data_IF_549066955963
#
_entry.id   IF_549066955963
#
_cell.length_a   1.000
_cell.length_b   1.000
_cell.length_c   1.000
_cell.angle_alpha   90.00
_cell.angle_beta   90.00
_cell.angle_gamma   90.00
#
_symmetry.space_group_name_H-M   'P 1'
#
loop_
_entity.id
_entity.type
_entity.pdbx_description
1 polymer ?
#
# COMPACT_ATOMS: atom_id res chain seq x y z
N UNK A 1 2.83 3.35 14.68
CA UNK A 1 1.21 3.73 15.23
C UNK A 1 0.87 4.34 16.04
N UNK A 2 1.95 4.82 17.23
CA UNK A 2 1.58 5.61 18.37
C UNK A 2 1.46 7.00 17.31
N UNK A 3 2.21 7.36 16.22
CA UNK A 3 1.74 8.87 15.29
C UNK A 3 0.96 8.90 15.03
N UNK A 4 -0.08 7.83 14.53
CA UNK A 4 -1.00 7.62 13.81
C UNK A 4 -2.25 7.63 14.92
N UNK A 5 -2.07 7.41 15.94
CA UNK A 5 -3.12 7.24 17.04
C UNK A 5 -3.12 8.55 17.82
N UNK A 6 -1.66 9.36 17.85
CA UNK A 6 -1.74 10.60 18.45
C UNK A 6 -3.00 11.99 17.67
N UNK A 7 -2.40 11.55 15.96
CA UNK A 7 -2.93 12.56 15.66
C UNK A 7 -4.28 11.78 14.90
N UNK A 8 -4.65 11.06 14.86
CA UNK A 8 -6.31 10.80 14.97
C UNK A 8 -7.01 11.18 16.10
N UNK A 9 -6.54 10.43 17.36
CA UNK A 9 -7.32 10.61 18.68
C UNK A 9 -6.82 11.34 19.46
N UNK A 10 -5.79 11.86 19.78
CA UNK A 10 -4.72 12.91 20.45
C UNK A 10 -4.39 11.94 21.68
N UNK A 11 -4.34 10.67 21.47
CA UNK A 11 -3.44 10.26 22.54
C UNK A 11 -3.22 8.29 21.70
N UNK A 12 -2.18 7.98 22.34
CA UNK A 12 -1.13 6.71 22.56
C UNK A 12 -2.44 5.37 22.59
N UNK A 13 -1.56 4.36 22.26
CA UNK A 13 -2.37 2.96 22.51
C UNK A 13 -3.72 2.98 22.23
N UNK A 14 -4.31 3.09 21.18
CA UNK A 14 -5.73 3.29 20.66
C UNK A 14 -6.16 1.89 20.08
N UNK A 15 -5.27 0.94 19.37
CA UNK A 15 -5.31 0.08 18.78
C UNK A 15 -4.15 -1.30 19.68
N UNK A 16 -3.55 -0.88 20.35
CA UNK A 16 -2.83 -1.86 20.82
C UNK A 16 -2.06 -0.98 21.83
N UNK A 17 -1.61 -2.14 23.19
CA UNK A 17 -0.88 -1.41 24.05
C UNK A 17 0.66 -2.60 24.14
N UNK A 18 1.44 -1.73 24.07
CA UNK A 18 2.63 -2.07 23.98
C UNK A 18 3.17 -2.20 25.87
N UNK A 19 4.25 -3.64 25.67
CA UNK A 19 4.45 -4.07 27.12
C UNK A 19 5.84 -4.81 26.59
N UNK A 20 6.52 -4.80 27.51
CA UNK A 20 7.72 -5.45 27.73
C UNK A 20 7.84 -6.64 28.64
N UNK A 21 8.23 -7.72 28.11
CA UNK A 21 8.05 -9.43 28.65
C UNK A 21 9.06 -9.65 29.51
N UNK A 22 8.95 -10.65 30.27
CA UNK A 22 9.59 -11.02 30.90
C UNK A 22 11.43 -11.96 30.29
N UNK A 23 11.33 -11.40 29.23
CA UNK A 23 12.56 -11.43 28.45
C UNK A 23 13.52 -10.22 28.52
N UNK A 24 12.63 -9.18 28.46
CA UNK A 24 12.70 -7.93 27.62
C UNK A 24 13.11 -7.61 26.68
N UNK A 25 12.29 -8.57 26.21
CA UNK A 25 11.47 -8.29 24.42
C UNK A 25 9.58 -7.10 24.71
N UNK A 26 10.05 -6.66 23.49
CA UNK A 26 9.00 -5.68 23.42
C UNK A 26 8.02 -6.20 22.54
N UNK A 27 7.16 -6.36 23.46
CA UNK A 27 5.45 -6.98 22.93
C UNK A 27 4.18 -6.00 22.77
N UNK A 28 3.32 -6.22 21.98
CA UNK A 28 2.09 -5.67 21.55
C UNK A 28 0.65 -6.77 22.15
N UNK A 29 0.00 -6.00 22.64
CA UNK A 29 -1.96 -6.93 22.80
C UNK A 29 -2.45 -5.63 22.10
N UNK A 30 -3.43 -6.26 21.63
CA UNK A 30 -4.27 -5.37 20.71
C UNK A 30 -5.40 -5.15 22.59
N UNK A 31 -6.15 -3.94 21.85
CA UNK A 31 -7.38 -3.65 23.04
C UNK A 31 -8.68 -4.37 22.67
N UNK A 32 -9.49 -5.34 22.64
CA UNK A 32 -10.23 -5.84 23.10
C UNK A 32 -11.88 -4.43 22.30
N UNK A 33 -11.96 -3.39 23.35
CA UNK A 33 -12.33 -2.59 23.04
C UNK A 33 -12.99 -1.91 21.90
N UNK A 34 -14.07 -1.76 21.15
CA UNK A 34 -14.56 -1.25 20.11
C UNK A 34 -14.18 0.18 19.82
N UNK A 35 -13.49 0.67 18.77
CA UNK A 35 -12.90 1.98 18.47
C UNK A 35 -13.45 3.31 18.39
N UNK A 36 -13.63 3.69 19.37
CA UNK A 36 -14.08 5.19 19.68
C UNK A 36 -13.40 6.36 18.77
N UNK A 37 -14.04 6.85 17.99
CA UNK A 37 -13.67 8.58 17.07
C UNK A 37 -13.68 9.35 17.72
N UNK A 38 -13.07 10.79 18.04
CA UNK A 38 -13.40 11.91 18.58
C UNK A 38 -14.42 12.47 17.56
N UNK A 39 -14.80 13.48 18.30
CA UNK A 39 -15.91 14.34 18.10
C UNK A 39 -15.21 15.42 16.44
N UNK A 40 -16.09 15.07 15.60
CA UNK A 40 -15.71 15.83 14.65
C UNK A 40 -14.91 14.83 13.54
N UNK A 41 -14.59 13.32 13.72
CA UNK A 41 -13.75 12.50 13.10
C UNK A 41 -14.98 11.34 13.10
N UNK A 42 -14.89 10.50 11.92
CA UNK A 42 -15.62 9.81 11.44
C UNK A 42 -14.79 8.40 11.30
N UNK A 43 -14.95 7.34 11.88
CA UNK A 43 -14.79 5.87 11.13
C UNK A 43 -14.29 6.03 9.82
N UNK A 44 -15.06 6.50 9.08
CA UNK A 44 -15.41 6.15 7.03
C UNK A 44 -14.03 6.98 6.71
N UNK A 45 -13.98 8.48 7.95
CA UNK A 45 -12.52 9.01 7.67
C UNK A 45 -11.23 8.40 7.44
N UNK A 46 -11.09 7.87 8.69
CA UNK A 46 -10.04 7.13 9.28
C UNK A 46 -10.08 6.20 7.83
N UNK A 47 -10.88 5.44 7.18
CA UNK A 47 -10.75 4.32 6.75
C UNK A 47 -10.14 4.42 5.44
N UNK A 48 -10.34 5.99 5.23
CA UNK A 48 -10.11 6.68 3.28
C UNK A 48 -8.86 7.34 3.64
N UNK A 49 -8.29 7.61 4.96
CA UNK A 49 -7.28 8.09 5.24
C UNK A 49 -5.94 7.86 4.37
N UNK A 50 -5.24 7.93 3.56
CA UNK A 50 -4.31 7.79 3.06
C UNK A 50 -2.87 7.24 3.47
N UNK A 51 -2.27 6.04 3.40
CA UNK A 51 -1.27 5.74 3.96
C UNK A 51 -0.20 5.20 2.59
N UNK A 52 0.85 5.29 2.83
CA UNK A 52 1.93 5.24 2.27
C UNK A 52 3.41 4.50 3.05
N UNK A 53 3.67 3.70 2.57
CA UNK A 53 4.63 2.63 3.17
C UNK A 53 5.97 2.82 2.22
N UNK A 54 6.98 3.24 2.11
CA UNK A 54 8.51 3.51 1.23
C UNK A 54 9.21 2.34 1.68
N UNK A 55 9.64 1.76 0.62
CA UNK A 55 10.53 0.63 0.62
C UNK A 55 9.69 -0.46 1.52
N UNK A 56 8.55 -1.60 1.50
CA UNK A 56 7.50 -1.71 2.42
C UNK A 56 7.89 -3.58 2.19
N UNK A 57 9.02 -3.70 1.84
CA UNK A 57 9.39 -4.96 1.89
C UNK A 57 8.29 -5.87 1.47
N UNK A 58 7.81 -7.31 2.50
CA UNK A 58 7.15 -8.02 2.38
C UNK A 58 5.51 -7.40 3.09
N UNK A 59 5.92 -6.10 2.93
CA UNK A 59 4.60 -5.47 3.91
C UNK A 59 4.23 -5.27 5.40
N UNK A 60 5.08 -5.64 6.17
CA UNK A 60 4.78 -6.70 7.62
C UNK A 60 4.34 -5.08 8.64
N UNK A 61 4.32 -3.82 8.19
CA UNK A 61 3.65 -2.63 8.71
C UNK A 61 2.63 -2.28 8.24
N UNK A 62 1.87 -2.85 6.47
CA UNK A 62 0.75 -2.63 6.23
C UNK A 62 -0.20 -3.70 6.63
N UNK A 63 0.17 -5.21 6.62
CA UNK A 63 -0.47 -6.02 6.68
C UNK A 63 0.38 -7.26 7.82
N UNK A 64 0.40 -6.93 9.54
CA UNK A 64 1.39 -7.94 9.69
C UNK A 64 0.69 -9.48 10.40
N UNK A 65 0.96 -10.40 9.03
CA UNK A 65 0.58 -11.93 8.64
C UNK A 65 1.31 -12.57 10.03
N UNK A 66 2.58 -12.24 10.19
CA UNK A 66 3.50 -12.81 10.42
C UNK A 66 4.77 -12.31 11.38
N UNK A 67 5.35 -12.65 12.33
CA UNK A 67 6.57 -12.54 12.89
C UNK A 67 7.82 -12.41 12.16
N UNK A 68 8.80 -11.06 11.55
CA UNK A 68 9.41 -10.98 10.76
C UNK A 68 11.02 -11.72 10.88
N UNK A 69 11.07 -11.84 12.75
CA UNK A 69 12.15 -12.46 12.91
C UNK A 69 12.21 -13.97 13.28
N UNK A 70 10.51 -14.92 13.67
CA UNK A 70 10.43 -15.63 14.13
C UNK A 70 10.24 -16.66 12.73
N UNK A 71 9.08 -15.49 11.79
CA UNK A 71 7.93 -16.50 10.88
C UNK A 71 6.86 -17.02 11.35
N UNK A 72 6.65 -17.17 12.86
CA UNK A 72 5.55 -17.22 13.64
C UNK A 72 4.57 -16.58 12.93
N UNK A 73 2.98 -16.75 12.69
CA UNK A 73 1.77 -16.48 12.23
C UNK A 73 1.24 -15.52 13.50
N UNK A 74 0.57 -14.46 13.35
CA UNK A 74 0.30 -13.38 13.60
C UNK A 74 -1.40 -13.71 13.92
N UNK A 75 -1.77 -14.00 15.01
CA UNK A 75 -3.67 -14.58 14.44
C UNK A 75 -4.14 -13.36 14.21
N UNK A 76 -5.25 -13.24 13.71
CA UNK A 76 -5.95 -12.09 12.65
C UNK A 76 -6.19 -11.25 14.26
N UNK A 77 -7.06 -11.52 15.04
CA UNK A 77 -7.30 -10.43 15.93
C UNK A 77 -5.80 -9.70 16.38
N UNK A 78 -4.79 -10.01 16.55
CA UNK A 78 -3.42 -9.71 17.08
C UNK A 78 -2.82 -8.85 16.08
N UNK A 79 -3.38 -8.50 14.91
CA UNK A 79 -2.65 -7.89 13.40
C UNK A 79 -3.05 -6.23 13.95
N UNK A 80 -1.63 -5.52 13.57
CA UNK A 80 -1.43 -4.51 13.91
C UNK A 80 -1.19 -2.76 12.94
N UNK A 81 -1.13 -3.76 11.85
CA UNK A 81 -0.55 -2.77 10.24
C UNK A 81 -1.59 -2.47 10.03
N UNK A 82 -1.19 -1.10 8.94
CA UNK A 82 -1.60 -0.27 8.93
C UNK A 82 -3.29 -0.54 8.16
N UNK A 83 -3.58 -1.37 7.80
CA UNK A 83 -4.43 -2.06 6.75
C UNK A 83 -5.23 -3.26 7.71
N UNK A 84 -4.74 -3.95 8.64
CA UNK A 84 -5.26 -4.32 9.41
C UNK A 84 -6.24 -3.74 10.19
N UNK A 85 -5.74 -2.07 11.19
CA UNK A 85 -6.29 -1.65 11.96
C UNK A 85 -7.64 -1.49 11.13
N UNK A 86 -7.82 -0.73 9.92
CA UNK A 86 -8.46 -0.25 9.03
C UNK A 86 -9.75 -1.40 8.76
N UNK A 87 -9.17 -2.66 8.39
CA UNK A 87 -10.10 -3.65 8.40
C UNK A 87 -11.04 -3.86 9.66
N UNK A 88 -10.19 -4.19 11.07
CA UNK A 88 -10.89 -3.81 12.45
C UNK A 88 -12.04 -2.70 12.18
N UNK A 89 -11.31 -1.43 12.28
CA UNK A 89 -12.55 -0.38 12.13
C UNK A 89 -13.83 -0.81 11.41
N UNK A 90 -13.25 -0.67 9.72
CA UNK A 90 -14.55 -1.63 8.88
C UNK A 90 -15.29 -3.06 10.06
N UNK A 91 -14.69 -4.00 10.40
CA UNK A 91 -15.41 -4.75 10.78
C UNK A 91 -16.32 -4.84 12.12
N UNK A 92 -15.83 -3.37 12.54
CA UNK A 92 -16.58 -2.92 13.81
C UNK A 92 -17.49 -1.89 13.72
N UNK A 93 -17.88 -1.36 12.41
CA UNK A 93 -18.94 -0.74 11.95
C UNK A 93 -20.41 -0.82 10.66
N UNK A 94 -19.48 -2.16 10.58
CA UNK A 94 -20.63 -2.17 9.39
C UNK A 94 -21.19 -4.17 9.75
N UNK A 95 -22.34 -4.51 9.20
CA UNK A 95 -23.35 -5.28 9.71
C UNK A 95 -23.54 -6.35 8.52
N UNK A 96 -23.74 -5.68 7.38
CA UNK A 96 -23.84 -6.27 6.20
C UNK A 96 -22.98 -7.18 4.97
N UNK A 97 -22.47 -7.75 4.67
CA UNK A 97 -21.43 -8.32 3.60
C UNK A 97 -20.89 -7.11 2.65
N UNK A 98 -22.17 -6.63 1.91
CA UNK A 98 -22.74 -5.93 1.20
C UNK A 98 -21.70 -4.43 1.37
N UNK A 99 -22.01 -4.16 2.74
CA UNK A 99 -21.43 -2.84 3.07
C UNK A 99 -19.97 -3.01 3.59
N UNK A 100 -19.54 -4.46 4.35
CA UNK A 100 -18.20 -4.60 4.85
C UNK A 100 -17.56 -4.41 3.44
N UNK A 101 -17.78 -5.16 2.52
CA UNK A 101 -16.85 -5.20 1.02
C UNK A 101 -16.91 -3.33 0.31
N UNK A 102 -18.01 -3.09 0.27
CA UNK A 102 -17.35 -1.28 -0.15
C UNK A 102 -16.28 -0.73 0.76
N UNK A 103 -16.93 -0.64 2.33
CA UNK A 103 -15.99 -0.20 2.97
C UNK A 103 -14.10 -0.87 2.98
N UNK A 104 -14.29 -2.00 2.92
CA UNK A 104 -13.20 -2.86 2.73
C UNK A 104 -12.77 -2.18 1.82
N UNK A 105 -13.12 -2.41 0.25
CA UNK A 105 -12.10 -1.80 -0.78
C UNK A 105 -11.94 -0.03 -0.90
N UNK A 106 -12.54 0.67 0.21
CA UNK A 106 -11.89 1.77 0.74
C UNK A 106 -11.03 1.27 1.35
N UNK A 107 -10.74 1.12 2.34
CA UNK A 107 -9.67 0.46 3.26
C UNK A 107 -8.16 0.35 2.37
N UNK A 108 -8.60 -0.17 1.32
CA UNK A 108 -7.44 -1.14 0.36
C UNK A 108 -6.83 0.63 -0.66
N UNK A 109 -7.78 0.99 -1.22
CA UNK A 109 -7.82 1.69 -1.84
C UNK A 109 -7.00 3.24 -1.09
N UNK A 110 -6.83 3.26 0.22
CA UNK A 110 -6.37 4.48 0.79
C UNK A 110 -4.92 3.84 1.02
N UNK A 111 -4.77 2.67 0.88
CA UNK A 111 -3.05 2.22 1.51
C UNK A 111 -2.12 2.11 -0.01
N UNK A 112 -1.00 2.26 0.03
CA UNK A 112 -0.16 2.74 -1.15
C UNK A 112 1.28 1.77 -0.20
N UNK A 113 1.79 1.25 -1.08
CA UNK A 113 3.44 1.12 -1.03
C UNK A 113 4.07 0.76 -2.34
N UNK A 114 5.47 0.78 -2.04
CA UNK A 114 6.35 0.73 -3.14
C UNK A 114 7.45 -0.18 -2.60
N UNK A 115 8.32 -1.08 -3.56
CA UNK A 115 9.35 -1.63 -3.24
C UNK A 115 9.63 -2.33 -4.22
N UNK A 116 11.50 -2.17 -4.17
CA UNK A 116 12.51 -2.39 -5.51
C UNK A 116 12.48 -3.72 -5.54
N UNK A 117 12.61 -4.79 -4.57
CA UNK A 117 13.18 -5.89 -5.18
C UNK A 117 11.07 -6.38 -5.29
N UNK A 118 11.37 -7.76 -6.29
CA UNK A 118 10.21 -8.08 -7.21
C UNK A 118 9.68 -9.24 -6.17
N UNK A 119 10.30 -9.93 -5.63
CA UNK A 119 9.32 -11.08 -4.82
C UNK A 119 9.42 -10.56 -3.37
N UNK A 120 9.68 -9.48 -2.75
CA UNK A 120 8.98 -8.94 -1.30
C UNK A 120 7.78 -7.95 -2.40
N UNK A 121 7.96 -7.34 -3.03
CA UNK A 121 6.55 -7.19 -3.63
C UNK A 121 5.34 -8.22 -3.76
N UNK A 122 6.19 -9.52 -4.57
CA UNK A 122 5.13 -10.39 -4.48
C UNK A 122 4.44 -10.63 -3.41
N UNK A 123 4.97 -10.75 -2.32
CA UNK A 123 4.86 -11.14 -1.05
C UNK A 123 4.36 -10.36 -0.51
N UNK A 124 4.33 -9.32 -0.61
CA UNK A 124 3.08 -7.95 -0.38
C UNK A 124 1.92 -7.96 -0.52
N UNK A 125 1.82 -8.01 -1.93
CA UNK A 125 0.51 -8.59 -2.32
C UNK A 125 -0.35 -9.77 -2.28
N UNK A 126 0.49 -10.92 -2.44
CA UNK A 126 -0.16 -11.98 -1.80
C UNK A 126 -0.91 -11.99 -0.12
N UNK A 127 0.19 -11.28 0.85
CA UNK A 127 -0.26 -10.87 2.23
C UNK A 127 -1.79 -10.18 2.03
N UNK A 128 -1.32 -9.06 1.70
CA UNK A 128 -2.62 -8.59 1.09
C UNK A 128 -3.95 -9.52 1.19
N UNK A 129 -3.75 -9.76 -0.19
CA UNK A 129 -4.91 -10.30 -0.86
C UNK A 129 -5.46 -11.71 0.00
N UNK A 130 -4.46 -12.61 0.82
CA UNK A 130 -4.94 -13.12 1.79
C UNK A 130 -5.78 -13.06 2.56
N UNK A 131 -5.35 -11.86 3.36
CA UNK A 131 -5.86 -11.25 4.50
C UNK A 131 -7.45 -10.42 4.31
N UNK A 132 -7.51 -10.16 3.49
CA UNK A 132 -9.18 -9.36 2.71
C UNK A 132 -9.85 -11.04 2.76
N UNK A 133 -9.16 -11.94 2.25
CA UNK A 133 -10.53 -13.37 2.52
C UNK A 133 -10.37 -14.09 3.70
N UNK A 134 -9.05 -13.69 5.16
CA UNK A 134 -9.16 -13.99 6.00
C UNK A 134 -10.18 -13.20 6.75
N UNK A 135 -10.29 -11.85 7.13
CA UNK A 135 -10.71 -11.09 7.72
C UNK A 135 -12.28 -11.45 6.99
N UNK A 136 -12.78 -11.78 5.89
CA UNK A 136 -14.15 -11.67 5.17
C UNK A 136 -14.51 -13.07 5.92
N UNK A 137 -13.61 -13.97 5.96
CA UNK A 137 -14.12 -15.14 6.57
C UNK A 137 -14.38 -15.37 8.16
N UNK A 138 -13.41 -14.58 9.00
CA UNK A 138 -13.59 -14.31 9.91
C UNK A 138 -14.89 -13.43 10.53
N UNK A 139 -15.11 -12.61 9.62
CA UNK A 139 -16.56 -12.00 10.20
C UNK A 139 -17.77 -12.63 9.66
N UNK A 140 -17.58 -13.33 8.47
CA UNK A 140 -19.30 -14.27 7.73
C UNK A 140 -19.15 -15.98 7.55
N UNK A 141 -17.99 -16.31 8.27
CA UNK A 141 -18.14 -17.71 8.08
C UNK A 141 -18.08 -18.52 6.79
N UNK A 142 -18.07 -17.74 5.69
CA UNK A 142 -17.68 -18.10 4.33
C UNK A 142 -16.96 -17.38 3.53
N UNK A 143 -16.10 -18.21 2.19
CA UNK A 143 -15.59 -17.30 2.04
C UNK A 143 -16.00 -16.11 0.85
N UNK A 144 -15.25 -15.05 0.54
CA UNK A 144 -15.68 -14.20 -0.42
C UNK A 144 -15.92 -14.53 -1.85
N UNK A 145 -16.46 -13.86 -2.86
CA UNK A 145 -17.16 -14.22 -4.44
C UNK A 145 -15.43 -14.36 -5.06
N UNK A 146 -15.56 -14.73 -5.91
CA UNK A 146 -13.91 -14.40 -6.74
C UNK A 146 -14.03 -13.38 -7.35
N UNK A 147 -15.50 -12.77 -8.10
CA UNK A 147 -15.07 -11.37 -8.41
C UNK A 147 -15.02 -10.04 -7.12
N UNK A 148 -15.14 -10.51 -6.12
CA UNK A 148 -14.61 -9.52 -4.98
C UNK A 148 -12.97 -9.74 -4.92
N UNK A 149 -12.81 -10.96 -4.99
CA UNK A 149 -11.23 -11.34 -4.15
C UNK A 149 -10.38 -10.38 -5.56
N UNK A 150 -11.01 -10.60 -6.91
CA UNK A 150 -10.03 -10.37 -8.38
C UNK A 150 -10.23 -8.92 -8.41
N UNK A 151 -11.11 -8.20 -7.43
CA UNK A 151 -11.36 -6.39 -7.46
C UNK A 151 -10.59 -6.32 -6.39
N UNK A 152 -10.23 -6.96 -5.56
CA UNK A 152 -9.08 -6.44 -4.65
C UNK A 152 -7.40 -6.54 -5.08
N UNK A 153 -7.60 -7.71 -5.53
CA UNK A 153 -6.09 -7.84 -6.25
C UNK A 153 -5.89 -6.51 -7.22
N UNK A 154 -7.01 -6.58 -8.33
CA UNK A 154 -7.12 -5.02 -9.05
C UNK A 154 -6.44 -3.99 -8.45
N UNK A 155 -7.04 -3.58 -6.87
CA UNK A 155 -6.98 -2.13 -6.20
C UNK A 155 -5.40 -2.51 -5.99
N UNK A 156 -4.91 -3.77 -5.01
CA UNK A 156 -3.68 -4.33 -4.94
C UNK A 156 -2.38 -3.91 -5.83
N UNK A 157 -3.38 -4.56 -7.01
CA UNK A 157 -1.81 -4.28 -8.20
C UNK A 157 -1.19 -2.71 -8.39
N UNK A 158 -2.51 -1.79 -8.69
CA UNK A 158 -2.08 -0.40 -8.91
C UNK A 158 -1.72 0.22 -7.67
N UNK A 159 -1.66 -0.26 -6.69
CA UNK A 159 -1.54 0.31 -5.17
C UNK A 159 -0.18 0.24 -4.47
N UNK A 160 0.17 -0.91 -5.06
CA UNK A 160 1.41 -1.94 -4.29
C UNK A 160 2.56 -2.24 -5.77
N UNK A 161 3.13 -1.06 -5.74
CA UNK A 161 4.03 -1.06 -7.15
C UNK A 161 5.74 -1.61 -7.04
N UNK A 162 6.48 -1.79 -8.30
CA UNK A 162 8.03 -1.75 -8.33
C UNK A 162 8.28 -0.65 -8.08
N UNK A 163 9.51 0.01 -7.79
CA UNK A 163 9.72 1.20 -7.89
C UNK A 163 11.40 1.23 -7.36
N UNK A 164 12.34 2.04 -7.98
CA UNK A 164 13.62 2.90 -7.57
C UNK A 164 12.49 3.73 -6.90
N UNK A 165 12.70 4.38 -5.58
CA UNK A 165 11.93 5.19 -4.94
C UNK A 165 13.16 6.47 -4.77
N UNK A 166 14.05 6.80 -5.48
CA UNK A 166 15.17 8.30 -5.61
C UNK A 166 15.01 8.62 -7.19
N UNK A 167 14.64 7.57 -8.06
CA UNK A 167 14.10 7.56 -9.75
C UNK A 167 12.69 7.82 -9.63
N UNK A 168 11.87 7.61 -8.99
CA UNK A 168 10.53 7.30 -9.25
C UNK A 168 10.51 6.43 -10.43
N UNK A 169 11.13 5.76 -11.62
CA UNK A 169 10.80 4.46 -12.37
C UNK A 169 10.65 3.46 -11.85
N UNK A 170 10.65 2.86 -12.87
CA UNK A 170 10.91 0.77 -12.20
C UNK A 170 12.35 0.55 -12.44
N UNK A 171 12.96 -0.12 -11.64
CA UNK A 171 14.25 -0.67 -11.62
C UNK A 171 14.73 -1.23 -12.81
N UNK A 172 16.06 -0.50 -12.57
CA UNK A 172 16.95 -0.97 -14.32
C UNK A 172 16.12 -0.32 -15.21
N UNK A 173 15.16 0.82 -15.44
CA UNK A 173 14.61 1.19 -16.47
C UNK A 173 15.28 2.55 -16.87
N UNK A 174 15.92 2.74 -16.52
CA UNK A 174 16.15 4.14 -16.78
C UNK A 174 18.53 3.98 -16.64
N UNK A 175 18.76 4.28 -17.71
CA UNK A 175 20.27 4.36 -18.33
C UNK A 175 20.70 4.77 -19.66
N UNK A 176 22.14 4.12 -19.94
CA UNK A 176 22.47 4.72 -20.87
C UNK A 176 21.51 3.83 -22.10
N UNK A 177 21.12 4.57 -23.52
CA UNK A 177 20.55 4.71 -24.72
C UNK A 177 20.86 5.13 -25.78
N UNK A 178 21.44 3.63 -26.42
CA UNK A 178 22.05 3.83 -27.44
C UNK A 178 21.44 3.99 -28.59
N UNK A 179 21.05 4.95 -29.79
CA UNK A 179 20.20 5.03 -30.70
C UNK A 179 20.84 4.73 -31.82
N UNK A 180 20.75 4.38 -32.52
CA UNK A 180 21.28 4.01 -34.39
C UNK A 180 20.79 5.19 -35.24
N UNK A 181 21.88 6.20 -35.19
CA UNK A 181 21.17 7.38 -36.61
C UNK A 181 22.20 7.23 -37.85
N UNK A 182 21.10 7.07 -38.69
CA UNK A 182 21.63 6.85 -40.08
C UNK A 182 21.24 8.02 -40.88
N UNK A 183 22.21 8.86 -41.34
CA UNK A 183 22.41 10.06 -42.01
C UNK A 183 23.14 9.92 -43.94
N UNK A 184 23.20 10.93 -44.39
CA UNK A 184 23.88 10.95 -45.28
C UNK A 184 25.13 10.14 -45.71
N UNK A 185 25.66 9.77 -44.68
CA UNK A 185 27.56 9.60 -44.68
C UNK A 185 27.89 8.29 -43.82
N UNK A 186 26.60 7.61 -43.36
CA UNK A 186 26.62 6.10 -42.99
C UNK A 186 26.31 6.17 -41.79
N UNK A 187 26.26 4.97 -41.30
CA UNK A 187 25.13 4.70 -39.52
C UNK A 187 26.16 5.20 -38.73
N UNK A 188 25.80 5.79 -37.81
CA UNK A 188 26.55 6.14 -36.67
C UNK A 188 25.77 5.33 -34.93
N UNK A 189 26.42 4.95 -34.58
CA UNK A 189 25.66 4.78 -33.13
C UNK A 189 25.93 5.99 -31.95
N UNK A 190 25.11 6.34 -31.88
CA UNK A 190 24.69 7.53 -30.70
C UNK A 190 24.61 7.19 -29.07
N UNK A 191 25.40 7.00 -28.25
CA UNK A 191 24.98 6.44 -26.85
C UNK A 191 25.08 8.04 -26.18
N UNK A 192 23.90 8.07 -25.46
CA UNK A 192 23.25 8.97 -24.52
C UNK A 192 22.95 8.43 -23.54
N UNK A 193 23.59 9.14 -22.55
CA UNK A 193 23.24 9.09 -20.66
C UNK A 193 22.17 10.04 -19.82
N UNK A 194 21.40 9.23 -19.37
CA UNK A 194 20.20 9.69 -18.77
C UNK A 194 20.85 11.21 -18.05
N UNK A 195 19.70 11.88 -18.52
CA UNK A 195 19.37 13.55 -17.87
C UNK A 195 19.26 13.49 -16.38
N UNK A 196 18.35 12.69 -16.07
CA UNK A 196 17.93 12.94 -14.57
C UNK A 196 18.72 11.71 -13.82
N UNK A 197 19.71 10.70 -14.59
CA UNK A 197 21.02 10.42 -13.37
C UNK A 197 22.58 11.46 -13.94
N UNK A 198 22.28 12.35 -14.51
CA UNK A 198 23.52 12.91 -14.53
C UNK A 198 23.30 14.82 -13.20
N UNK A 199 21.82 14.98 -13.38
CA UNK A 199 22.14 15.97 -13.30
C UNK A 199 21.10 15.74 -11.67
N UNK A 200 20.89 14.63 -11.02
CA UNK A 200 19.70 14.16 -10.09
C UNK A 200 18.60 14.98 -9.88
N UNK A 201 17.79 14.60 -11.21
CA UNK A 201 16.17 15.40 -11.39
C UNK A 201 15.27 14.23 -11.75
N UNK A 202 15.22 14.18 -10.37
CA UNK A 202 13.70 12.71 -10.07
C UNK A 202 12.74 13.17 -11.92
N UNK A 203 12.36 14.21 -12.63
CA UNK A 203 11.70 14.51 -13.77
C UNK A 203 12.05 14.21 -14.65
N UNK A 204 13.88 14.08 -14.93
CA UNK A 204 14.13 13.96 -16.24
C UNK A 204 14.68 12.74 -16.59
N UNK A 205 14.53 11.43 -15.59
CA UNK A 205 14.24 9.97 -15.71
C UNK A 205 14.08 9.62 -17.32
N UNK A 206 15.19 9.33 -17.97
CA UNK A 206 14.72 8.22 -19.29
C UNK A 206 13.88 7.11 -19.07
N UNK A 207 13.55 6.49 -18.02
CA UNK A 207 13.35 4.81 -17.55
C UNK A 207 12.07 5.57 -17.85
N UNK A 208 11.12 4.10 -17.54
CA UNK A 208 9.53 3.46 -17.17
C UNK A 208 8.78 4.45 -15.64
N UNK A 209 8.54 5.75 -15.88
CA UNK A 209 7.98 6.06 -14.39
C UNK A 209 6.90 5.83 -14.02
N UNK A 210 6.83 5.39 -13.00
CA UNK A 210 5.59 4.73 -12.03
C UNK A 210 4.07 5.27 -11.80
N UNK A 211 3.50 4.73 -12.11
CA UNK A 211 2.04 4.86 -12.21
C UNK A 211 1.12 4.08 -11.18
N UNK A 212 0.28 4.92 -10.94
CA UNK A 212 -0.75 4.65 -9.81
C UNK A 212 -2.28 4.96 -10.00
N UNK A 213 -3.26 5.31 -9.04
CA UNK A 213 -4.61 5.31 -9.32
C UNK A 213 -4.52 6.37 -8.16
N UNK A 214 -5.08 7.54 -8.53
CA UNK A 214 -6.02 7.81 -7.79
C UNK A 214 -7.29 7.42 -7.71
N UNK A 215 -8.08 7.06 -6.47
CA UNK A 215 -8.95 6.23 -6.25
C UNK A 215 -10.36 7.25 -6.65
N UNK A 216 -10.11 8.55 -6.30
CA UNK A 216 -11.32 9.67 -6.27
C UNK A 216 -11.57 10.32 -6.91
N UNK A 217 -10.73 10.43 -7.74
CA UNK A 217 -10.90 11.31 -9.23
C UNK A 217 -11.33 10.44 -10.57
N UNK A 218 -12.01 11.15 -10.87
CA UNK A 218 -12.83 10.66 -12.77
C UNK A 218 -11.76 10.51 -13.57
N UNK A 219 -11.49 9.19 -13.83
CA UNK A 219 -10.06 9.06 -15.56
C UNK A 219 -10.89 9.86 -16.52
N UNK A 220 -10.47 11.26 -17.14
CA UNK A 220 -11.13 11.91 -18.29
C UNK A 220 -11.25 11.02 -19.52
N UNK A 221 -10.50 9.62 -19.41
CA UNK A 221 -10.33 9.05 -21.07
C UNK A 221 -11.23 7.95 -20.60
N UNK A 222 -11.85 7.01 -19.73
CA UNK A 222 -12.28 6.20 -19.12
C UNK A 222 -13.70 6.29 -18.61
N UNK A 223 -13.97 7.77 -18.03
CA UNK A 223 -14.98 8.05 -17.39
C UNK A 223 -15.47 7.37 -16.15
N UNK A 224 -14.33 6.19 -16.00
CA UNK A 224 -14.85 5.90 -14.55
C UNK A 224 -13.69 6.29 -13.84
N UNK A 225 -14.02 5.87 -12.20
CA UNK A 225 -13.27 6.46 -11.09
C UNK A 225 -11.75 5.92 -10.82
N UNK A 226 -10.90 6.20 -10.65
CA UNK A 226 -9.27 6.05 -10.49
C UNK A 226 -8.45 6.37 -11.88
N UNK A 227 -8.24 7.86 -11.94
CA UNK A 227 -7.40 8.26 -12.90
C UNK A 227 -5.64 7.84 -12.47
N UNK A 228 -5.72 7.40 -13.37
CA UNK A 228 -3.71 7.08 -13.68
C UNK A 228 -3.15 8.56 -13.26
N UNK A 229 -2.26 8.59 -12.56
CA UNK A 229 -1.05 9.45 -12.22
C UNK A 229 0.47 9.13 -12.24
N UNK A 230 1.29 9.92 -12.75
CA UNK A 230 2.31 9.45 -12.24
C UNK A 230 2.62 9.62 -10.81
N UNK A 231 3.61 8.89 -9.93
CA UNK A 231 4.06 8.84 -8.81
C UNK A 231 4.42 10.04 -8.35
N UNK A 232 5.52 10.58 -9.12
CA UNK A 232 6.23 11.85 -8.99
C UNK A 232 5.83 12.74 -9.40
N UNK A 233 4.62 13.09 -9.84
CA UNK A 233 3.84 14.57 -9.86
C UNK A 233 3.20 14.53 -8.61
N UNK A 234 3.27 13.93 -7.59
CA UNK A 234 2.57 14.16 -6.17
C UNK A 234 3.67 15.13 -5.42
N UNK A 235 5.37 14.64 -5.95
CA UNK A 235 6.43 15.34 -5.31
C UNK A 235 6.41 16.49 -5.42
N UNK A 236 6.15 17.51 -4.65
CA UNK A 236 6.08 18.76 -4.62
C UNK A 236 7.89 19.42 -4.48
#
# INVERSE_FOLDING_TARGET
NNLIDEAWFGRKDVFNTEYTDEQGCHRWRPNSEKIQFPEGKTWKDYVRDNRLEITCGEAPYIISRYDTTTGEAIPLGQRIGLLDRKLRVVGENTETSAEWLEWTQEAYKSIYAYEWQGDNLLIARESMLISFVEYYQQKFGKRPLLKSINYIAYIISWNVWQMDGLKGVIPNSCGERRTVVTDLFGTKEEVSQCEGCQKDDIRRHNGIYCQIKDWRVKDPKTGKMGKRIRFIDLIK
#
